data_IF_898220082673
#
_entry.id   IF_898220082673
#
_cell.length_a   1.000
_cell.length_b   1.000
_cell.length_c   1.000
_cell.angle_alpha   90.00
_cell.angle_beta   90.00
_cell.angle_gamma   90.00
#
_symmetry.space_group_name_H-M   'P 1'
#
loop_
_entity.id
_entity.type
_entity.pdbx_description
1 polymer ?
#
# COMPACT_ATOMS: atom_id res chain seq x y z
N UNK A 1 27.14 -0.81 34.61
CA UNK A 1 25.98 0.48 35.25
C UNK A 1 27.33 1.49 35.54
N UNK A 2 28.08 1.99 34.07
CA UNK A 2 28.40 3.14 34.65
C UNK A 2 28.33 4.34 33.74
N UNK A 3 27.89 5.51 33.95
CA UNK A 3 28.07 6.77 33.10
C UNK A 3 28.37 7.02 31.54
N UNK A 4 27.11 7.30 30.87
CA UNK A 4 27.07 7.90 29.46
C UNK A 4 26.72 9.55 29.58
N UNK A 5 27.17 10.07 30.08
CA UNK A 5 27.00 11.44 30.40
C UNK A 5 27.74 12.50 30.32
N UNK A 6 28.53 12.33 29.31
CA UNK A 6 29.62 13.63 29.38
C UNK A 6 30.26 13.91 27.88
N UNK A 7 29.22 13.64 26.83
CA UNK A 7 29.92 14.27 25.66
C UNK A 7 28.62 14.77 24.67
N UNK A 8 28.02 15.67 25.43
CA UNK A 8 27.00 16.89 25.13
C UNK A 8 27.02 18.54 25.22
N UNK A 9 28.67 18.67 25.52
CA UNK A 9 29.38 20.19 25.26
C UNK A 9 30.47 20.57 24.25
N UNK A 10 30.01 20.73 23.14
CA UNK A 10 30.92 21.77 22.75
C UNK A 10 30.60 21.31 21.01
N UNK A 11 29.25 21.74 20.59
CA UNK A 11 29.10 22.68 19.47
C UNK A 11 27.39 23.13 18.90
N UNK A 12 27.07 23.78 20.67
CA UNK A 12 25.83 24.45 20.17
C UNK A 12 25.94 25.55 18.53
N UNK A 13 24.92 24.72 17.79
CA UNK A 13 24.74 25.30 16.50
C UNK A 13 24.52 26.93 16.05
N UNK A 14 24.74 27.46 15.85
CA UNK A 14 24.13 29.16 15.99
C UNK A 14 22.56 29.09 15.96
N UNK A 15 22.04 30.13 16.70
CA UNK A 15 20.59 29.88 16.94
C UNK A 15 20.00 30.42 15.67
N UNK A 16 20.38 30.72 14.60
CA UNK A 16 19.99 30.78 13.18
C UNK A 16 19.47 29.24 12.97
N UNK A 17 20.35 28.32 13.02
CA UNK A 17 20.02 26.98 13.22
C UNK A 17 19.53 26.15 13.94
N UNK A 18 18.89 26.37 15.08
CA UNK A 18 18.31 25.90 16.05
C UNK A 18 16.81 26.02 15.89
N UNK A 19 16.19 25.12 15.46
CA UNK A 19 14.38 25.01 15.50
C UNK A 19 13.91 24.78 16.55
N UNK A 20 13.25 25.67 16.56
CA UNK A 20 12.30 25.84 17.38
C UNK A 20 10.98 24.37 17.46
N UNK A 21 11.09 23.91 18.24
CA UNK A 21 10.08 22.49 18.40
C UNK A 21 10.90 21.22 17.90
N UNK A 22 12.37 20.99 18.09
CA UNK A 22 13.41 19.81 17.92
C UNK A 22 12.27 18.61 18.48
N UNK A 23 11.94 18.11 17.64
CA UNK A 23 11.47 16.29 17.96
C UNK A 23 12.35 15.76 18.57
N UNK A 24 12.94 15.50 19.87
CA UNK A 24 13.31 14.82 20.43
C UNK A 24 13.00 13.23 20.30
N UNK A 25 13.09 12.64 19.63
CA UNK A 25 12.76 11.39 19.13
C UNK A 25 13.73 10.30 19.34
N UNK A 26 13.47 8.85 20.13
CA UNK A 26 14.30 7.65 20.37
C UNK A 26 14.81 7.64 18.44
N UNK A 27 16.27 7.71 18.47
CA UNK A 27 16.86 7.08 17.25
C UNK A 27 16.97 6.16 16.92
N UNK A 28 16.70 4.76 18.13
CA UNK A 28 17.53 3.54 18.19
C UNK A 28 16.03 2.62 17.97
N UNK A 29 15.03 3.35 17.59
CA UNK A 29 14.09 2.45 17.12
C UNK A 29 13.51 3.48 15.77
N UNK A 30 13.78 2.96 14.14
CA UNK A 30 12.55 3.34 13.59
C UNK A 30 11.11 3.80 13.53
N UNK A 31 10.70 2.50 13.40
CA UNK A 31 9.24 2.82 14.16
C UNK A 31 9.12 3.98 15.11
N UNK A 32 9.57 3.82 16.05
CA UNK A 32 9.46 4.82 17.42
C UNK A 32 9.71 6.18 16.78
N UNK A 33 10.89 6.76 16.09
CA UNK A 33 11.05 7.59 15.61
C UNK A 33 10.31 8.53 14.38
N UNK A 34 9.61 7.06 13.59
CA UNK A 34 8.36 7.64 12.37
C UNK A 34 7.36 7.66 13.12
N UNK A 35 6.96 7.57 14.32
CA UNK A 35 5.56 7.47 15.10
C UNK A 35 5.57 8.62 15.82
N UNK A 36 6.82 9.12 16.31
CA UNK A 36 7.12 10.45 17.00
C UNK A 36 6.65 11.73 15.95
N UNK A 37 6.89 11.70 14.61
CA UNK A 37 6.57 12.40 13.78
C UNK A 37 5.41 12.74 13.36
N UNK A 38 4.72 11.14 13.41
CA UNK A 38 3.07 11.48 12.86
C UNK A 38 2.64 11.46 13.97
N UNK A 39 2.70 11.50 15.30
CA UNK A 39 1.67 12.51 16.76
C UNK A 39 1.19 13.80 16.46
N UNK A 40 2.31 14.50 15.75
CA UNK A 40 2.54 15.60 15.75
C UNK A 40 1.40 16.29 14.74
N UNK A 41 0.74 14.76 13.75
CA UNK A 41 -0.79 15.20 12.88
C UNK A 41 -1.50 14.45 12.67
N UNK A 42 -1.43 13.59 14.25
CA UNK A 42 -2.44 12.68 14.63
C UNK A 42 -3.71 12.86 14.20
N UNK A 43 -4.21 13.73 13.70
CA UNK A 43 -5.84 14.63 13.48
C UNK A 43 -5.49 13.99 11.88
N UNK A 44 -4.82 14.16 11.12
CA UNK A 44 -4.99 14.06 9.99
C UNK A 44 -4.68 12.73 9.74
N UNK A 45 -4.41 11.76 10.52
CA UNK A 45 -4.49 10.62 10.98
C UNK A 45 -5.74 9.62 11.22
N UNK A 46 -6.50 10.35 12.06
CA UNK A 46 -7.45 10.49 12.53
C UNK A 46 -8.21 10.81 11.46
N UNK A 47 -8.73 11.74 10.59
CA UNK A 47 -9.89 12.02 9.91
C UNK A 47 -9.51 10.73 8.54
N UNK A 48 -8.38 10.53 8.40
CA UNK A 48 -7.84 9.62 7.35
C UNK A 48 -8.64 8.12 7.62
N UNK A 49 -8.57 7.99 8.51
CA UNK A 49 -9.33 6.34 9.21
C UNK A 49 -10.98 6.67 9.23
N UNK A 50 -11.31 7.98 9.47
CA UNK A 50 -12.37 7.84 9.68
C UNK A 50 -13.28 7.72 8.75
N UNK A 51 -12.56 8.78 7.41
CA UNK A 51 -12.85 8.60 5.63
C UNK A 51 -12.69 7.54 5.53
N UNK A 52 -11.74 6.86 5.58
CA UNK A 52 -11.59 5.61 5.00
C UNK A 52 -12.79 4.43 5.42
N UNK A 53 -12.89 4.25 6.84
CA UNK A 53 -14.12 3.71 7.40
C UNK A 53 -15.22 3.81 6.60
N UNK A 54 -15.39 4.89 7.06
CA UNK A 54 -16.49 5.77 6.39
C UNK A 54 -17.03 5.55 5.05
N UNK A 55 -16.40 5.85 4.10
CA UNK A 55 -16.54 5.73 2.86
C UNK A 55 -16.35 4.19 2.77
N UNK A 56 -15.86 3.24 3.27
CA UNK A 56 -16.15 1.82 3.07
C UNK A 56 -17.90 1.24 3.46
N UNK A 57 -18.44 1.68 4.61
CA UNK A 57 -19.56 1.61 5.45
C UNK A 57 -20.38 2.03 4.47
N UNK A 58 -19.90 3.14 3.73
CA UNK A 58 -21.36 4.02 2.45
C UNK A 58 -21.12 3.20 1.43
N UNK A 59 -19.82 2.80 1.14
CA UNK A 59 -19.99 2.00 -0.54
C UNK A 59 -20.76 0.34 -0.13
N UNK A 60 -21.04 0.14 0.99
CA UNK A 60 -22.11 -1.45 1.17
C UNK A 60 -23.24 -0.27 1.28
N UNK A 61 -23.91 0.79 1.41
CA UNK A 61 -24.93 1.00 1.76
C UNK A 61 -25.86 0.56 0.24
N UNK A 62 -25.38 0.91 -1.18
CA UNK A 62 -26.08 1.19 -2.29
C UNK A 62 -26.17 -0.04 -2.59
N UNK A 63 -25.44 -1.38 -2.61
CA UNK A 63 -25.76 -3.03 -2.56
C UNK A 63 -27.18 -3.06 -1.56
N UNK A 64 -27.02 -2.93 -0.15
CA UNK A 64 -28.05 -3.28 0.88
C UNK A 64 -29.44 -2.53 0.03
N UNK A 65 -29.57 -1.27 0.05
CA UNK A 65 -30.84 -0.34 -0.55
C UNK A 65 -31.23 -0.64 -1.92
N UNK A 66 -30.42 -1.84 -2.94
CA UNK A 66 -31.00 -2.02 -3.64
C UNK A 66 -31.55 -3.67 -3.80
N UNK A 67 -31.48 -3.82 -2.94
CA UNK A 67 -31.93 -5.25 -2.19
C UNK A 67 -32.87 -4.49 -1.73
N UNK A 68 -32.87 -3.93 -1.01
CA UNK A 68 -34.49 -3.42 0.01
C UNK A 68 -35.59 -3.10 -1.66
N UNK A 69 -34.78 -2.59 -2.10
CA UNK A 69 -35.51 -1.58 -3.16
C UNK A 69 -35.95 -3.01 -4.39
N UNK A 70 -35.22 -4.60 -4.62
CA UNK A 70 -35.80 -5.23 -5.09
C UNK A 70 -37.17 -6.30 -4.43
N UNK A 71 -36.81 -5.95 -3.62
CA UNK A 71 -37.92 -6.66 -2.59
C UNK A 71 -39.21 -6.31 -1.88
N UNK A 72 -38.80 -4.51 -1.96
CA UNK A 72 -40.51 -3.79 -2.21
C UNK A 72 -40.96 -3.75 -3.75
N UNK A 73 -40.49 -4.47 -4.94
CA UNK A 73 -41.12 -4.21 -6.37
C UNK A 73 -41.79 -6.00 -6.46
N UNK A 74 -41.18 -6.59 -5.52
CA UNK A 74 -41.41 -8.21 -5.23
C UNK A 74 -43.33 -8.45 -4.28
N UNK A 75 -43.27 -7.32 -3.87
CA UNK A 75 -44.22 -7.70 -2.66
C UNK A 75 -45.49 -7.15 -3.97
N UNK A 76 -46.58 -7.83 -3.75
CA UNK A 76 -47.75 -7.62 -3.73
C UNK A 76 -49.39 -7.11 -2.79
N UNK A 77 -49.71 -5.57 -2.77
CA UNK A 77 -48.88 -4.75 -3.96
C UNK A 77 -47.77 -4.60 -4.12
N UNK A 78 -47.06 -4.19 -4.75
CA UNK A 78 -45.76 -3.27 -5.14
C UNK A 78 -45.84 -2.44 -4.40
N UNK A 79 -44.72 -2.17 -3.41
CA UNK A 79 -44.54 -0.81 -2.57
C UNK A 79 -43.76 0.55 -3.77
N UNK A 80 -43.90 0.75 -4.82
CA UNK A 80 -43.55 1.30 -5.16
C UNK A 80 -43.27 2.93 -4.18
N UNK A 81 -44.11 3.46 -3.37
CA UNK A 81 -43.83 4.80 -2.85
C UNK A 81 -42.46 4.73 -2.03
N UNK A 82 -41.95 3.68 -1.92
CA UNK A 82 -40.67 3.20 -1.04
C UNK A 82 -39.55 3.54 -1.87
N UNK A 83 -39.93 3.46 -3.68
CA UNK A 83 -38.49 3.59 -4.24
C UNK A 83 -37.89 5.39 -4.65
N UNK A 84 -39.04 6.36 -4.64
CA UNK A 84 -37.97 7.46 -4.58
C UNK A 84 -37.40 7.32 -2.80
N UNK A 85 -38.02 6.96 -1.52
CA UNK A 85 -37.26 7.04 -0.62
C UNK A 85 -35.80 6.89 -0.46
N UNK A 86 -35.44 5.11 -0.93
CA UNK A 86 -34.52 5.02 -1.75
C UNK A 86 -33.24 4.76 -2.19
N UNK A 87 -33.65 6.00 -3.59
CA UNK A 87 -33.08 6.59 -4.50
C UNK A 87 -32.58 8.30 -3.64
N UNK A 88 -33.38 8.72 -2.96
CA UNK A 88 -32.84 9.70 -2.06
C UNK A 88 -31.81 9.42 -0.74
N UNK A 89 -32.06 7.86 -0.33
CA UNK A 89 -30.87 7.45 0.53
C UNK A 89 -29.66 7.02 -0.30
N UNK A 90 -29.91 6.54 -1.12
CA UNK A 90 -28.54 6.41 -2.43
C UNK A 90 -27.75 7.60 -2.38
N UNK A 91 -28.95 8.79 -3.34
CA UNK A 91 -27.31 10.19 -3.43
C UNK A 91 -27.31 10.27 -1.75
N UNK A 92 -28.00 10.82 -0.89
CA UNK A 92 -27.40 11.31 0.07
C UNK A 92 -26.29 10.75 0.73
N UNK A 93 -26.27 9.35 1.26
CA UNK A 93 -24.97 8.68 1.12
C UNK A 93 -24.08 8.63 0.20
N UNK A 94 -24.37 8.35 -1.01
CA UNK A 94 -23.15 8.70 -1.79
C UNK A 94 -22.26 10.24 -2.10
N UNK A 95 -23.22 11.02 -1.88
CA UNK A 95 -22.95 12.44 -1.46
C UNK A 95 -21.39 12.73 -0.37
N UNK A 96 -22.20 12.15 0.95
CA UNK A 96 -21.31 12.08 2.01
C UNK A 96 -20.59 11.25 1.81
N UNK A 97 -20.57 9.95 1.36
CA UNK A 97 -18.45 9.17 1.27
C UNK A 97 -17.98 10.16 -0.04
N UNK A 98 -18.57 10.91 -0.95
CA UNK A 98 -17.41 11.64 -1.94
C UNK A 98 -16.86 12.88 -0.79
N UNK A 99 -17.61 12.93 -0.08
CA UNK A 99 -17.23 14.17 1.03
C UNK A 99 -16.44 13.55 2.06
N UNK A 100 -16.53 12.65 2.40
CA UNK A 100 -15.30 11.82 3.36
C UNK A 100 -13.86 11.22 2.68
N UNK A 101 -14.24 10.74 1.34
CA UNK A 101 -12.94 10.32 0.46
C UNK A 101 -12.24 11.50 0.36
N UNK A 102 -13.15 12.54 -0.14
CA UNK A 102 -11.83 13.97 -0.62
C UNK A 102 -11.29 13.99 1.09
N UNK A 103 -11.98 14.25 2.17
CA UNK A 103 -10.90 14.33 3.34
C UNK A 103 -10.58 13.53 3.72
N UNK A 104 -10.37 11.89 3.26
CA UNK A 104 -9.48 11.49 3.39
C UNK A 104 -8.23 11.76 2.67
N UNK A 105 -8.34 11.34 1.71
CA UNK A 105 -7.52 11.98 0.32
C UNK A 105 -6.46 12.96 0.44
N UNK A 106 -7.64 13.77 0.93
CA UNK A 106 -6.66 15.30 1.16
C UNK A 106 -5.93 14.87 2.52
N UNK A 107 -6.04 14.42 3.41
CA UNK A 107 -5.42 13.93 5.05
C UNK A 107 -4.36 13.51 4.72
N UNK A 108 -4.30 12.71 3.81
CA UNK A 108 -3.55 11.27 3.43
C UNK A 108 -2.13 12.40 2.83
N UNK A 109 -2.44 13.00 1.59
CA UNK A 109 -1.54 13.75 0.80
C UNK A 109 -1.28 14.89 1.79
N UNK A 110 -1.73 15.59 2.62
CA UNK A 110 -0.96 16.28 3.39
C UNK A 110 -0.28 15.97 4.51
N UNK A 111 -0.72 14.65 5.20
CA UNK A 111 0.44 14.13 6.06
C UNK A 111 1.30 13.88 5.60
N UNK A 112 1.34 12.50 4.12
CA UNK A 112 2.63 12.63 3.59
C UNK A 112 3.42 13.86 3.20
N UNK A 113 3.24 14.94 2.38
CA UNK A 113 3.90 15.76 2.67
C UNK A 113 4.57 16.61 3.80
N UNK A 114 3.77 16.81 5.09
CA UNK A 114 4.41 17.67 6.33
C UNK A 114 5.18 16.42 6.48
N UNK A 115 4.94 15.34 6.62
CA UNK A 115 6.30 14.08 6.74
C UNK A 115 7.43 14.48 6.44
N UNK A 116 7.25 14.31 5.27
CA UNK A 116 8.51 14.71 3.84
C UNK A 116 9.52 15.90 4.41
N UNK A 117 8.08 17.13 4.76
CA UNK A 117 9.04 18.33 5.18
C UNK A 117 9.73 18.40 5.99
N UNK A 118 9.30 17.57 7.48
CA UNK A 118 10.00 17.79 8.86
C UNK A 118 10.97 16.64 8.34
N UNK A 119 11.09 15.24 7.72
CA UNK A 119 12.28 14.67 7.96
C UNK A 119 13.26 15.33 7.37
N UNK A 120 13.06 16.33 5.64
CA UNK A 120 13.94 16.59 4.97
C UNK A 120 14.60 17.54 5.50
N UNK A 121 13.45 18.75 6.19
CA UNK A 121 14.36 19.48 7.31
C UNK A 121 15.58 18.61 8.72
N UNK A 122 14.81 17.62 9.33
CA UNK A 122 15.43 17.41 10.36
C UNK A 122 16.87 16.56 9.66
N UNK A 123 16.77 15.61 8.54
CA UNK A 123 18.21 15.70 8.00
C UNK A 123 18.79 16.40 7.40
N UNK A 124 18.55 17.84 6.72
CA UNK A 124 19.19 18.69 6.29
C UNK A 124 20.09 19.10 7.58
N UNK A 125 19.56 19.67 8.53
CA UNK A 125 19.95 20.33 9.96
C UNK A 125 21.16 19.20 10.41
N UNK A 126 20.59 18.01 10.77
CA UNK A 126 21.78 17.02 10.79
C UNK A 126 23.06 16.70 10.24
N UNK A 127 22.80 17.49 8.88
CA UNK A 127 24.08 17.45 7.82
C UNK A 127 24.80 18.39 8.13
N UNK A 128 24.33 19.42 8.11
CA UNK A 128 25.20 20.79 8.49
C UNK A 128 25.84 21.03 9.91
N UNK A 129 24.90 19.74 10.82
CA UNK A 129 25.93 19.74 12.04
C UNK A 129 27.15 18.70 12.16
N UNK A 130 27.53 18.36 11.19
CA UNK A 130 28.19 17.21 10.95
C UNK A 130 29.91 17.92 10.70
N UNK A 131 31.48 17.11 11.26
CA UNK A 131 32.11 17.62 10.66
C UNK A 131 32.97 17.56 9.26
N UNK A 132 33.65 18.32 8.70
CA UNK A 132 34.15 18.46 7.70
C UNK A 132 34.44 17.21 7.22
N UNK A 133 35.54 16.13 8.38
CA UNK A 133 35.50 14.99 8.03
C UNK A 133 34.22 13.87 7.67
N UNK A 134 33.42 14.02 8.12
CA UNK A 134 31.72 13.45 7.81
C UNK A 134 32.00 13.60 6.21
N UNK A 135 31.85 15.15 5.52
CA UNK A 135 31.76 15.53 4.23
C UNK A 135 32.77 14.74 3.47
N UNK A 136 33.97 14.83 3.89
CA UNK A 136 35.00 13.87 3.06
C UNK A 136 34.99 12.45 2.38
N UNK A 137 34.09 11.84 3.50
CA UNK A 137 33.81 10.44 3.57
C UNK A 137 32.86 9.78 2.76
N UNK A 138 31.73 11.06 2.28
CA UNK A 138 30.46 10.58 1.91
C UNK A 138 30.85 11.22 0.21
N UNK A 139 30.47 10.81 -0.94
CA UNK A 139 29.89 11.33 -2.03
C UNK A 139 29.17 12.40 -2.00
N UNK A 140 29.03 13.42 -2.73
CA UNK A 140 28.23 14.51 -2.66
C UNK A 140 26.96 14.04 -3.55
N UNK A 141 26.90 13.19 -4.30
CA UNK A 141 25.89 13.00 -4.79
C UNK A 141 24.94 11.93 -4.08
N UNK A 142 25.63 11.04 -3.34
CA UNK A 142 24.62 10.24 -2.32
C UNK A 142 23.90 11.21 -1.58
N UNK A 143 24.43 12.03 -0.75
CA UNK A 143 24.13 12.96 0.26
C UNK A 143 23.03 13.24 -0.77
N UNK A 144 22.75 14.07 -1.40
CA UNK A 144 21.67 14.63 -2.09
C UNK A 144 20.81 13.36 -2.72
N UNK A 145 21.26 12.33 -3.31
CA UNK A 145 20.23 11.13 -2.94
C UNK A 145 19.71 10.82 -2.48
N UNK A 146 20.01 10.48 -1.39
CA UNK A 146 19.07 10.16 0.06
C UNK A 146 18.12 11.13 0.72
N UNK A 147 18.82 12.74 0.51
CA UNK A 147 17.99 14.08 0.67
C UNK A 147 16.54 13.59 -0.15
N UNK A 148 16.63 13.62 -1.01
CA UNK A 148 15.78 13.62 -2.27
C UNK A 148 14.79 12.80 -2.09
N UNK A 149 15.07 11.51 -2.79
CA UNK A 149 14.58 10.13 -3.18
C UNK A 149 14.23 9.35 -1.62
N UNK A 150 14.86 9.35 -0.89
CA UNK A 150 14.27 7.84 0.49
C UNK A 150 13.75 9.03 1.05
N UNK A 151 13.71 10.39 1.46
CA UNK A 151 13.11 10.92 2.05
C UNK A 151 11.42 11.07 1.44
N UNK A 152 11.31 11.53 -0.14
CA UNK A 152 10.40 11.10 -0.56
C UNK A 152 9.21 9.76 -0.35
N UNK A 153 10.09 8.87 -0.42
CA UNK A 153 9.81 7.49 -0.04
C UNK A 153 8.69 6.97 1.36
N UNK A 154 9.04 7.83 2.37
CA UNK A 154 8.42 8.41 3.47
C UNK A 154 7.06 9.11 3.21
N UNK A 155 6.81 10.00 2.27
CA UNK A 155 5.65 10.46 1.43
C UNK A 155 4.95 9.28 1.17
N UNK A 156 5.13 7.89 0.41
CA UNK A 156 4.85 7.42 -0.35
C UNK A 156 3.89 6.56 0.61
N UNK A 157 4.83 6.09 1.53
CA UNK A 157 4.05 4.80 2.53
C UNK A 157 2.52 5.93 2.87
N UNK A 158 2.80 7.02 3.41
CA UNK A 158 1.45 7.58 3.70
C UNK A 158 0.13 8.07 2.73
N UNK A 159 1.04 8.45 1.56
CA UNK A 159 0.19 8.44 -0.09
C UNK A 159 0.86 8.21 -1.01
N UNK A 160 0.30 6.81 -1.79
CA UNK A 160 -1.33 6.24 -1.17
C UNK A 160 -1.20 5.12 -0.36
N UNK A 161 0.26 4.76 0.22
CA UNK A 161 0.52 3.73 1.54
C UNK A 161 -1.12 3.27 1.98
N UNK A 162 -1.32 4.20 3.11
CA UNK A 162 -2.26 4.00 3.79
C UNK A 162 -3.85 3.83 3.16
N UNK A 163 -3.96 4.86 2.36
CA UNK A 163 -5.07 4.25 1.56
C UNK A 163 -4.86 3.04 0.58
N UNK A 164 -3.72 2.34 0.32
CA UNK A 164 -4.19 0.63 -0.23
C UNK A 164 -4.03 0.29 1.37
N UNK A 165 -3.86 0.64 2.19
CA UNK A 165 -3.50 -0.90 3.79
C UNK A 165 -4.93 -0.84 3.97
N UNK A 166 -5.84 0.29 4.23
CA UNK A 166 -7.21 0.27 4.74
C UNK A 166 -8.19 -0.01 3.88
N UNK A 167 -8.08 0.28 2.49
CA UNK A 167 -8.64 -0.24 1.72
C UNK A 167 -8.80 -1.39 1.06
N UNK A 168 -7.67 -1.77 1.28
CA UNK A 168 -7.60 -3.65 0.79
C UNK A 168 -8.01 -4.49 2.58
N UNK A 169 -7.86 -3.55 3.74
CA UNK A 169 -8.81 -4.26 5.06
C UNK A 169 -10.22 -4.56 4.51
N UNK A 170 -10.49 -3.70 4.46
CA UNK A 170 -11.86 -3.11 4.19
C UNK A 170 -13.06 -4.35 2.91
N UNK A 171 -11.63 -3.82 1.84
CA UNK A 171 -12.75 -4.88 1.23
C UNK A 171 -12.73 -6.45 1.68
N UNK A 172 -11.63 -6.67 2.52
CA UNK A 172 -12.21 -8.05 3.30
C UNK A 172 -12.80 -7.94 4.00
N UNK A 173 -12.86 -7.59 5.10
CA UNK A 173 -13.71 -7.17 6.70
C UNK A 173 -14.85 -6.54 6.37
N UNK A 174 -15.31 -6.05 5.21
CA UNK A 174 -17.22 -5.34 4.93
C UNK A 174 -17.52 -6.80 4.14
N UNK A 175 -17.55 -7.65 3.40
CA UNK A 175 -18.47 -8.67 3.29
C UNK A 175 -18.64 -9.70 4.53
N UNK A 176 -17.81 -9.88 4.96
CA UNK A 176 -17.54 -10.58 5.96
C UNK A 176 -18.62 -9.97 7.14
N UNK A 177 -18.83 -9.06 7.86
CA UNK A 177 -19.33 -8.09 8.12
C UNK A 177 -20.96 -7.87 8.21
N UNK A 178 -21.11 -8.08 6.84
CA UNK A 178 -22.74 -7.38 6.56
C UNK A 178 -23.11 -8.41 5.29
N UNK A 179 -22.44 -9.70 4.94
CA UNK A 179 -23.50 -11.16 4.77
C UNK A 179 -23.86 -11.40 6.50
N UNK A 180 -23.70 -11.82 6.67
CA UNK A 180 -24.28 -11.87 8.13
C UNK A 180 -26.02 -11.66 8.42
N UNK A 181 -26.19 -10.70 8.38
CA UNK A 181 -27.69 -9.83 8.08
C UNK A 181 -28.70 -10.34 7.34
N UNK A 182 -28.20 -11.28 6.05
CA UNK A 182 -29.18 -12.10 5.53
C UNK A 182 -29.16 -13.47 6.13
N UNK A 183 -27.78 -14.01 5.41
CA UNK A 183 -28.09 -15.47 6.10
C UNK A 183 -27.29 -15.76 6.96
N UNK A 184 -26.83 -16.17 8.41
CA UNK A 184 -25.82 -16.66 8.65
C UNK A 184 -24.60 -17.51 8.05
N UNK A 185 -25.04 -18.45 7.20
CA UNK A 185 -24.21 -19.31 6.13
C UNK A 185 -23.43 -18.67 5.52
N UNK A 186 -24.35 -17.21 4.21
CA UNK A 186 -23.26 -16.62 3.56
C UNK A 186 -21.87 -15.51 3.82
N UNK A 187 -21.62 -15.81 5.04
CA UNK A 187 -20.72 -15.39 6.06
C UNK A 187 -19.45 -16.94 5.25
N UNK A 188 -19.67 -17.72 5.12
CA UNK A 188 -18.90 -18.77 4.60
C UNK A 188 -17.79 -18.88 2.76
N UNK A 189 -18.45 -18.18 2.35
CA UNK A 189 -18.09 -17.39 0.57
C UNK A 189 -16.75 -16.25 0.76
N UNK A 190 -16.87 -15.38 1.63
CA UNK A 190 -15.78 -14.48 2.15
C UNK A 190 -14.97 -14.55 3.06
N UNK A 191 -15.09 -15.85 4.02
CA UNK A 191 -14.35 -16.14 5.27
C UNK A 191 -13.28 -17.21 4.11
N UNK A 192 -13.74 -18.22 3.33
CA UNK A 192 -12.89 -19.24 2.32
C UNK A 192 -12.43 -18.02 0.95
N UNK A 193 -12.85 -17.14 1.16
CA UNK A 193 -11.73 -16.34 0.12
C UNK A 193 -10.86 -15.71 0.68
N UNK A 194 -11.41 -15.23 2.21
CA UNK A 194 -9.99 -15.14 2.88
C UNK A 194 -8.75 -16.02 3.13
N UNK A 195 -8.85 -17.41 3.36
CA UNK A 195 -8.08 -18.22 3.81
C UNK A 195 -7.48 -18.33 2.44
N UNK A 196 -8.29 -18.69 1.32
CA UNK A 196 -7.38 -18.94 -0.18
C UNK A 196 -6.73 -18.09 -0.06
N UNK A 197 -6.83 -17.04 -0.22
CA UNK A 197 -6.26 -15.47 -0.73
C UNK A 197 -5.01 -15.39 0.63
N UNK A 198 -4.92 -15.73 1.96
CA UNK A 198 -3.77 -15.91 2.46
C UNK A 198 -2.55 -17.11 2.10
N UNK A 199 -3.35 -18.03 1.77
CA UNK A 199 -2.48 -19.23 1.10
C UNK A 199 -1.70 -19.23 -0.41
N UNK A 200 -2.48 -18.60 -0.71
CA UNK A 200 -2.30 -18.32 -1.97
C UNK A 200 -1.38 -17.02 -1.85
N UNK A 201 -1.20 -16.02 -1.20
CA UNK A 201 -0.62 -14.89 -1.05
C UNK A 201 1.10 -15.55 -0.45
N UNK A 202 1.01 -16.26 1.05
CA UNK A 202 2.13 -16.81 1.24
C UNK A 202 2.85 -17.52 0.21
N UNK A 203 2.13 -18.78 -0.37
CA UNK A 203 2.70 -19.70 -1.52
C UNK A 203 3.51 -18.41 -2.26
N UNK A 204 2.90 -17.90 -3.08
CA UNK A 204 3.40 -16.66 -4.44
C UNK A 204 4.24 -16.15 -3.35
N UNK A 205 4.68 -15.41 -2.64
CA UNK A 205 5.58 -14.43 -1.77
C UNK A 205 6.59 -15.72 -1.29
N UNK A 206 6.68 -16.66 -1.19
CA UNK A 206 7.63 -17.80 -0.57
C UNK A 206 8.71 -18.54 -2.07
N UNK A 207 7.61 -18.43 -3.22
CA UNK A 207 8.42 -18.60 -4.37
C UNK A 207 9.20 -17.54 -4.94
N UNK A 208 8.24 -15.90 -4.84
CA UNK A 208 9.25 -15.17 -5.65
C UNK A 208 10.10 -14.70 -4.91
N UNK A 209 10.27 -14.16 -3.65
CA UNK A 209 11.29 -13.57 -3.07
C UNK A 209 12.98 -14.68 -3.40
N UNK A 210 13.32 -15.50 -3.18
CA UNK A 210 14.06 -16.16 -3.83
C UNK A 210 14.43 -15.55 -5.50
N UNK A 211 13.79 -15.42 -6.49
CA UNK A 211 13.61 -15.05 -7.70
C UNK A 211 13.71 -13.85 -8.06
N UNK A 212 13.27 -12.91 -7.44
CA UNK A 212 13.64 -11.36 -7.40
C UNK A 212 14.75 -11.61 -6.60
N UNK A 213 15.34 -11.73 -5.62
CA UNK A 213 16.80 -11.73 -5.19
C UNK A 213 17.77 -12.25 -6.36
N UNK A 214 17.42 -13.39 -7.11
CA UNK A 214 18.23 -13.88 -8.30
C UNK A 214 18.46 -12.63 -9.17
N UNK A 215 16.93 -11.99 -9.82
CA UNK A 215 17.31 -10.95 -10.64
C UNK A 215 18.18 -9.72 -10.07
N UNK A 216 17.98 -8.88 -8.95
CA UNK A 216 18.34 -8.64 -8.58
C UNK A 216 20.03 -8.29 -8.17
N UNK A 217 20.46 -9.79 -8.24
CA UNK A 217 22.09 -10.14 -8.06
C UNK A 217 22.35 -9.96 -9.59
N UNK A 218 21.90 -10.65 -10.14
CA UNK A 218 22.08 -10.64 -12.30
C UNK A 218 21.94 -9.14 -12.79
N UNK A 219 21.35 -8.09 -12.41
CA UNK A 219 21.12 -6.71 -12.75
C UNK A 219 22.22 -6.15 -12.01
N UNK A 220 22.87 -6.50 -10.50
CA UNK A 220 24.13 -5.89 -10.45
C UNK A 220 25.03 -6.29 -10.68
N UNK A 221 25.43 -7.44 -10.92
CA UNK A 221 26.70 -8.29 -11.60
C UNK A 221 26.77 -7.51 -12.98
N UNK A 222 25.79 -7.05 -13.47
CA UNK A 222 25.35 -6.55 -15.19
C UNK A 222 25.67 -5.04 -15.23
N UNK A 223 25.59 -4.23 -14.09
CA UNK A 223 25.77 -2.73 -13.79
C UNK A 223 27.17 -3.13 -13.46
N UNK A 224 27.42 -3.16 -12.66
CA UNK A 224 28.76 -3.10 -11.91
C UNK A 224 29.75 -3.51 -13.24
N UNK A 225 29.78 -4.20 -13.45
CA UNK A 225 31.17 -4.70 -14.76
C UNK A 225 30.60 -3.44 -15.83
N UNK A 226 29.83 -3.11 -16.56
CA UNK A 226 29.25 -1.74 -17.53
C UNK A 226 30.47 -1.04 -16.48
N UNK A 227 30.09 -0.41 -15.66
CA UNK A 227 31.10 0.60 -15.16
C UNK A 227 32.18 0.52 -15.21
N UNK A 228 32.59 -0.66 -14.51
CA UNK A 228 33.99 -0.89 -14.52
C UNK A 228 34.85 -1.17 -16.02
N UNK A 229 34.03 -1.19 -16.99
CA UNK A 229 34.12 -1.02 -18.68
C UNK A 229 34.57 0.46 -18.72
N UNK A 230 33.17 1.43 -18.53
CA UNK A 230 33.32 2.45 -19.09
C UNK A 230 34.67 3.17 -18.49
N UNK A 231 34.87 3.12 -17.33
CA UNK A 231 35.61 3.78 -16.47
C UNK A 231 36.87 3.86 -16.75
N UNK A 232 37.08 2.08 -17.12
CA UNK A 232 38.45 1.73 -17.28
C UNK A 232 38.41 1.84 -19.28
N UNK A 233 37.81 2.69 -19.75
CA UNK A 233 37.69 2.58 -21.44
C UNK A 233 39.29 2.28 -22.19
N UNK A 234 39.80 3.41 -21.52
CA UNK A 234 40.97 3.71 -22.11
C UNK A 234 42.19 2.66 -22.25
N UNK A 235 41.80 1.85 -20.87
CA UNK A 235 42.74 0.03 -20.59
C UNK A 235 41.92 -0.93 -21.88
N UNK A 236 40.64 -1.00 -21.75
CA UNK A 236 39.91 -1.86 -22.48
C UNK A 236 40.28 -1.47 -24.25
N UNK A 237 40.51 -0.49 -24.78
CA UNK A 237 40.96 0.46 -25.96
C UNK A 237 42.63 -0.50 -25.89
N UNK A 238 43.31 0.19 -25.26
CA UNK A 238 44.64 -0.18 -25.21
C UNK A 238 45.24 -2.00 -25.11
N UNK A 239 44.34 -2.49 -24.74
CA UNK A 239 44.24 -3.86 -25.08
C UNK A 239 43.88 -4.98 -25.86
N UNK A 240 42.97 -3.97 -27.18
CA UNK A 240 42.03 -4.18 -28.35
C UNK A 240 41.23 -5.11 -27.58
N UNK A 241 40.36 -5.28 -26.20
CA UNK A 241 39.39 -6.27 -25.78
C UNK A 241 38.16 -5.63 -26.34
N UNK A 242 37.83 -4.73 -26.63
CA UNK A 242 36.48 -4.11 -26.82
C UNK A 242 35.23 -5.21 -27.10
N UNK A 243 35.72 -5.86 -28.18
CA UNK A 243 34.95 -7.23 -28.71
C UNK A 243 34.35 -8.09 -27.33
N UNK A 244 35.57 -8.32 -26.81
CA UNK A 244 35.28 -9.14 -25.51
C UNK A 244 34.60 -8.70 -24.24
N UNK A 245 34.79 -7.46 -23.52
CA UNK A 245 33.67 -6.56 -23.33
C UNK A 245 32.46 -6.96 -23.81
N UNK A 246 32.15 -6.42 -25.00
CA UNK A 246 31.01 -6.42 -25.33
C UNK A 246 30.50 -7.81 -25.27
N UNK A 247 30.92 -8.85 -25.62
CA UNK A 247 30.36 -10.43 -25.29
C UNK A 247 30.28 -10.68 -24.43
N UNK A 248 31.33 -10.36 -23.25
CA UNK A 248 31.01 -10.58 -21.54
C UNK A 248 29.31 -9.46 -21.27
N UNK A 249 29.23 -7.92 -21.58
CA UNK A 249 28.21 -8.10 -21.31
C UNK A 249 27.09 -8.44 -22.29
N UNK A 250 26.86 -8.96 -23.46
CA UNK A 250 26.01 -9.81 -23.74
C UNK A 250 25.45 -10.90 -22.90
N UNK A 251 26.37 -11.54 -22.55
CA UNK A 251 26.66 -12.91 -22.18
C UNK A 251 25.38 -12.63 -20.59
N UNK A 252 25.80 -11.55 -19.44
CA UNK A 252 25.22 -10.80 -18.23
C UNK A 252 23.85 -10.52 -18.74
N UNK A 253 24.14 -9.80 -19.88
CA UNK A 253 22.82 -9.24 -20.16
C UNK A 253 21.53 -10.49 -20.42
N UNK A 254 21.72 -11.63 -21.35
CA UNK A 254 21.44 -12.48 -21.36
C UNK A 254 20.71 -13.32 -20.05
N UNK A 255 21.58 -13.15 -19.19
CA UNK A 255 21.34 -13.79 -17.77
C UNK A 255 20.79 -13.16 -17.12
N UNK A 256 20.96 -12.00 -17.16
CA UNK A 256 19.77 -10.81 -16.68
C UNK A 256 18.11 -11.53 -16.91
N UNK A 257 17.94 -11.04 -18.51
CA UNK A 257 16.83 -11.32 -19.39
C UNK A 257 16.19 -12.80 -18.72
N UNK A 258 17.09 -14.11 -18.40
CA UNK A 258 16.56 -15.25 -18.28
C UNK A 258 15.98 -15.22 -17.01
N UNK A 259 16.50 -14.18 -15.81
CA UNK A 259 16.17 -14.08 -14.66
C UNK A 259 14.97 -13.51 -14.36
N UNK A 260 14.45 -12.58 -15.15
CA UNK A 260 13.79 -11.96 -15.45
C UNK A 260 12.17 -12.18 -15.73
N UNK A 261 12.42 -12.71 -17.24
CA UNK A 261 11.58 -14.15 -17.83
C UNK A 261 10.96 -14.86 -16.97
N UNK A 262 11.73 -15.69 -15.53
CA UNK A 262 11.87 -16.96 -14.96
C UNK A 262 10.83 -15.81 -13.70
N UNK A 263 11.17 -14.79 -13.41
CA UNK A 263 10.08 -13.69 -12.19
C UNK A 263 8.65 -13.62 -12.81
N UNK A 264 8.77 -13.32 -13.99
CA UNK A 264 7.31 -12.94 -14.90
C UNK A 264 6.66 -13.95 -15.45
N UNK A 265 7.20 -15.62 -15.17
CA UNK A 265 6.95 -16.65 -15.68
C UNK A 265 5.79 -17.43 -13.73
N UNK A 266 6.15 -16.62 -12.61
CA UNK A 266 5.59 -16.84 -11.63
C UNK A 266 4.73 -16.02 -11.51
N UNK A 267 5.13 -14.67 -11.54
CA UNK A 267 4.21 -13.75 -11.43
C UNK A 267 2.81 -14.22 -12.19
N UNK A 268 2.98 -14.10 -13.18
CA UNK A 268 1.81 -14.91 -14.42
C UNK A 268 0.90 -15.58 -13.88
N UNK A 269 1.15 -16.73 -13.22
CA UNK A 269 0.07 -17.75 -12.09
C UNK A 269 -0.34 -16.96 -10.95
N UNK A 270 -0.40 -15.63 -10.62
CA UNK A 270 -0.98 -15.16 -9.38
C UNK A 270 -2.23 -15.78 -9.31
N UNK A 271 -2.79 -16.45 -8.92
CA UNK A 271 -4.11 -16.39 -8.56
C UNK A 271 -5.06 -16.22 -7.88
N UNK A 272 -5.02 -14.77 -6.97
CA UNK A 272 -6.35 -14.93 -6.41
C UNK A 272 -7.37 -13.90 -6.97
N UNK A 273 -7.10 -13.60 -7.99
CA UNK A 273 -8.15 -13.25 -8.99
C UNK A 273 -9.27 -14.05 -9.19
N UNK A 274 -8.86 -15.39 -9.78
CA UNK A 274 -9.12 -16.76 -10.18
C UNK A 274 -9.75 -16.90 -8.96
N UNK A 275 -9.60 -16.64 -7.59
CA UNK A 275 -10.04 -17.79 -6.37
C UNK A 275 -11.32 -16.26 -5.77
N UNK A 276 -11.40 -15.31 -6.07
CA UNK A 276 -12.46 -14.08 -5.91
C UNK A 276 -13.47 -14.78 -6.85
N UNK A 277 -13.29 -14.98 -8.52
CA UNK A 277 -14.26 -15.19 -8.68
C UNK A 277 -15.15 -16.37 -8.88
N UNK A 278 -14.35 -17.86 -8.09
CA UNK A 278 -14.80 -18.98 -7.66
C UNK A 278 -15.11 -19.09 -6.06
N UNK A 279 -14.97 -17.91 -5.57
CA UNK A 279 -16.15 -17.81 -4.20
C UNK A 279 -17.31 -17.08 -4.38
N UNK A 280 -17.11 -15.97 -5.25
CA UNK A 280 -17.89 -14.99 -5.69
C UNK A 280 -18.78 -15.60 -6.67
N UNK A 281 -19.08 -16.71 -7.22
CA UNK A 281 -19.13 -18.15 -7.78
C UNK A 281 -20.43 -18.96 -7.22
N UNK A 282 -19.62 -19.25 -5.95
CA UNK A 282 -19.74 -20.24 -5.18
C UNK A 282 -20.88 -19.33 -4.20
N UNK A 283 -20.57 -18.34 -3.83
CA UNK A 283 -21.47 -17.60 -2.87
C UNK A 283 -22.87 -17.63 -3.59
N UNK A 284 -22.68 -16.70 -5.14
CA UNK A 284 -23.90 -16.69 -5.65
C UNK A 284 -24.76 -18.07 -5.55
N UNK A 285 -23.90 -18.72 -6.06
CA UNK A 285 -24.98 -20.23 -6.07
C UNK A 285 -25.42 -21.13 -4.30
N UNK A 286 -24.79 -20.28 -3.35
CA UNK A 286 -25.18 -20.46 -1.95
C UNK A 286 -26.68 -20.18 -1.67
N UNK A 287 -26.39 -18.40 -1.98
CA UNK A 287 -27.47 -17.32 -1.94
C UNK A 287 -28.94 -17.68 -2.88
N UNK A 288 -28.42 -18.63 -4.25
CA UNK A 288 -29.76 -19.08 -4.67
C UNK A 288 -30.56 -20.10 -4.35
N UNK A 289 -29.48 -21.43 -3.86
CA UNK A 289 -30.27 -22.33 -2.40
C UNK A 289 -30.78 -22.09 -1.99
N UNK A 290 -30.18 -20.96 -0.89
CA UNK A 290 -31.34 -20.16 -0.09
C UNK A 290 -32.47 -20.23 0.16
N UNK A 291 -32.36 -19.02 -1.21
CA UNK A 291 -33.62 -18.51 -2.10
C UNK A 291 -34.72 -18.94 -2.01
N UNK A 292 -34.33 -20.54 -3.14
CA UNK A 292 -35.25 -21.66 -3.43
C UNK A 292 -35.61 -22.56 -2.11
N UNK A 293 -35.40 -22.34 -1.07
CA UNK A 293 -35.34 -22.33 0.34
C UNK A 293 -36.19 -21.58 1.25
N UNK A 294 -37.16 -20.68 0.78
CA UNK A 294 -37.74 -19.20 1.15
C UNK A 294 -36.82 -18.45 2.07
N UNK A 295 -35.42 -18.69 2.54
CA UNK A 295 -34.71 -18.30 4.17
C UNK A 295 -34.28 -17.07 3.41
N UNK A 296 -34.46 -16.63 2.52
CA UNK A 296 -33.89 -15.17 1.69
C UNK A 296 -34.77 -14.70 0.50
N UNK A 297 -34.68 -13.63 0.44
CA UNK A 297 -35.38 -12.66 -0.71
C UNK A 297 -34.59 -12.31 -1.90
N UNK A 298 -35.06 -12.22 -3.21
CA UNK A 298 -34.48 -11.68 -4.00
C UNK A 298 -33.35 -10.63 -4.08
N UNK A 299 -33.83 -9.74 -3.24
CA UNK A 299 -32.84 -8.56 -3.24
C UNK A 299 -31.99 -9.03 -2.25
N UNK A 300 -32.03 -10.23 -1.28
CA UNK A 300 -30.76 -10.18 -0.39
C UNK A 300 -29.77 -10.50 -1.38
N UNK A 301 -30.14 -11.65 -2.30
CA UNK A 301 -28.95 -11.99 -3.20
C UNK A 301 -27.95 -11.15 -4.07
N UNK A 302 -29.08 -10.19 -4.44
CA UNK A 302 -28.29 -8.90 -5.19
C UNK A 302 -27.82 -7.53 -3.96
N UNK A 303 -27.85 -8.24 -2.91
CA UNK A 303 -27.39 -7.64 -1.53
C UNK A 303 -26.14 -8.04 -1.53
N UNK A 304 -26.39 -9.25 -1.05
CA UNK A 304 -24.98 -10.26 -1.05
C UNK A 304 -24.23 -10.06 -2.05
N UNK A 305 -24.29 -10.40 -3.22
CA UNK A 305 -23.60 -10.38 -4.04
C UNK A 305 -23.19 -8.69 -4.84
N UNK A 306 -23.58 -7.49 -4.22
CA UNK A 306 -22.99 -6.65 -4.08
C UNK A 306 -21.75 -6.25 -3.43
N UNK A 307 -21.78 -6.80 -2.35
CA UNK A 307 -21.18 -6.73 -0.95
C UNK A 307 -19.61 -7.09 -1.29
N UNK A 308 -19.89 -8.11 -2.26
CA UNK A 308 -18.86 -9.17 -2.39
C UNK A 308 -17.66 -8.82 -3.74
N UNK A 309 -18.23 -8.02 -4.26
CA UNK A 309 -17.97 -6.99 -5.78
C UNK A 309 -17.02 -5.73 -5.32
#
# INVERSE_FOLDING_TARGET
>A
MENSNHLTSEYSLPEEYQVPGRITSRRDNPLAWLLAHFTQYWYLGLTTLIGAIGNASLAAVVPVIVGRALNALQDNPPKTELLLNFALIIVVTQVIRGALQLGRNFSAELLGQLMERDIRHELYTSLLGKSMTYHSLLPVGDVMARSANDVREINFMFSPGFNLVVGSANFIIMPIIFSYQYHPSLIIPPLIFLVLYIVALWQYLYELQPITDSVRKAFGTLNSRLSEAVDGIETVKGMAEEESEINLFANNARRFMKREIHQGDVEARFVPLLVMGLTQAGGLFQAVFLFQRGLIEVGDIAAFFGLMG
#
